data_IF_344880759369
#
_entry.id   IF_344880759369
#
_cell.length_a   1.000
_cell.length_b   1.000
_cell.length_c   1.000
_cell.angle_alpha   90.00
_cell.angle_beta   90.00
_cell.angle_gamma   90.00
#
_symmetry.space_group_name_H-M   'P 1'
#
loop_
_entity.id
_entity.type
_entity.pdbx_description
1 polymer ?
#
# COMPACT_ATOMS: atom_id res chain seq x y z
N UNK A 1 4.11 -34.08 -1.44
CA UNK A 1 3.40 -33.32 -0.16
C UNK A 1 3.58 -32.00 -0.79
N UNK A 2 2.63 -31.30 -1.17
CA UNK A 2 2.67 -29.63 -1.60
C UNK A 2 2.35 -28.55 -0.73
N UNK A 3 3.50 -28.33 -0.62
CA UNK A 3 3.80 -27.01 0.53
C UNK A 3 2.72 -25.60 0.15
N UNK A 4 1.87 -25.32 0.38
CA UNK A 4 1.12 -24.21 0.09
C UNK A 4 2.23 -22.46 0.44
N UNK A 5 2.60 -22.78 -0.42
CA UNK A 5 3.41 -21.07 -0.72
C UNK A 5 2.33 -20.19 -0.29
N UNK A 6 1.82 -20.04 1.31
CA UNK A 6 1.27 -19.25 1.52
C UNK A 6 2.50 -17.73 2.37
N UNK A 7 2.28 -16.71 1.87
CA UNK A 7 2.66 -15.25 2.30
C UNK A 7 1.49 -15.02 3.20
N UNK A 8 1.92 -14.56 4.37
CA UNK A 8 0.95 -13.83 5.34
C UNK A 8 1.62 -12.30 5.91
N UNK A 9 0.83 -11.55 6.16
CA UNK A 9 1.41 -10.14 6.55
C UNK A 9 1.39 -10.51 7.90
N UNK A 10 2.22 -10.12 8.29
CA UNK A 10 3.16 -9.97 9.64
C UNK A 10 2.76 -8.45 10.65
N UNK A 11 3.09 -7.78 9.62
CA UNK A 11 3.07 -6.22 10.14
C UNK A 11 3.36 -4.93 9.16
N UNK A 12 2.73 -3.89 9.74
CA UNK A 12 2.52 -2.61 8.93
C UNK A 12 2.74 -1.85 10.09
N UNK A 13 4.24 -1.10 9.49
CA UNK A 13 4.75 -0.51 10.60
C UNK A 13 5.16 1.20 9.69
N UNK A 14 5.08 2.29 10.82
CA UNK A 14 5.75 3.17 10.39
C UNK A 14 7.49 3.41 10.45
N UNK A 15 7.61 4.81 10.21
CA UNK A 15 9.25 4.68 9.99
C UNK A 15 9.71 4.76 11.14
N UNK A 16 9.64 4.77 12.10
CA UNK A 16 9.43 4.38 14.10
C UNK A 16 9.47 3.19 14.65
N UNK A 17 8.94 2.32 13.54
CA UNK A 17 8.73 0.63 13.93
C UNK A 17 7.58 0.03 14.48
N UNK A 18 6.76 1.48 14.48
CA UNK A 18 5.21 1.40 15.61
C UNK A 18 4.32 0.79 14.31
N UNK A 19 3.20 -0.22 14.73
CA UNK A 19 2.11 -0.60 14.07
C UNK A 19 1.40 0.87 13.56
N UNK A 20 1.10 0.68 12.19
CA UNK A 20 0.18 1.97 11.86
C UNK A 20 -0.92 1.19 11.28
N UNK A 21 -1.91 1.47 11.28
CA UNK A 21 -3.39 1.57 10.57
C UNK A 21 -3.41 1.75 9.08
N UNK A 22 -2.42 3.15 9.37
CA UNK A 22 -2.63 4.34 8.36
C UNK A 22 -1.95 3.28 6.99
N UNK A 23 -1.13 3.34 7.60
CA UNK A 23 0.43 2.00 6.52
C UNK A 23 -0.40 0.95 5.90
N UNK A 24 -1.12 0.20 7.04
CA UNK A 24 -2.17 -0.78 6.29
C UNK A 24 -2.76 -0.91 5.33
N UNK A 25 -3.75 0.49 5.54
CA UNK A 25 -4.58 1.43 4.67
C UNK A 25 -4.39 1.40 3.49
N UNK A 26 -3.13 2.25 3.42
CA UNK A 26 -2.80 2.76 2.26
C UNK A 26 -2.30 1.32 1.36
N UNK A 27 -1.61 0.49 2.06
CA UNK A 27 -1.10 -0.78 1.42
C UNK A 27 -2.29 -1.52 0.90
N UNK A 28 -3.28 -1.22 1.26
CA UNK A 28 -4.28 -2.14 0.86
C UNK A 28 -5.23 -1.23 -0.08
N UNK A 29 -5.38 -0.07 -0.09
CA UNK A 29 -5.94 0.46 -1.34
C UNK A 29 -4.82 0.11 -2.43
N UNK A 30 -3.65 0.03 -2.48
CA UNK A 30 -2.85 -0.18 -3.35
C UNK A 30 -3.27 -1.80 -4.05
N UNK A 31 -3.13 -2.51 -3.02
CA UNK A 31 -3.74 -3.84 -3.38
C UNK A 31 -4.57 -4.33 -3.22
N UNK A 32 -5.68 -3.63 -3.52
CA UNK A 32 -7.17 -3.81 -3.57
C UNK A 32 -7.29 -3.29 -5.13
N UNK A 33 -6.61 -1.79 -5.89
CA UNK A 33 -7.19 -1.53 -7.00
C UNK A 33 -6.26 -1.64 -7.74
N UNK A 34 -5.08 -1.89 -7.87
CA UNK A 34 -3.69 -2.43 -8.72
C UNK A 34 -5.12 -3.64 -9.57
N UNK A 35 -4.30 -3.38 -11.02
CA UNK A 35 -4.69 -4.32 -11.61
C UNK A 35 -3.97 -4.74 -12.05
N UNK A 36 -2.62 -4.52 -12.45
CA UNK A 36 -1.23 -5.43 -12.87
C UNK A 36 -1.17 -6.59 -12.68
N UNK A 37 0.32 -7.07 -12.13
CA UNK A 37 0.86 -7.62 -11.70
C UNK A 37 0.51 -8.21 -10.53
N UNK A 38 -0.89 -8.79 -10.32
CA UNK A 38 -1.29 -9.42 -8.98
C UNK A 38 -0.28 -10.47 -8.29
N UNK A 39 -0.08 -10.14 -7.37
CA UNK A 39 0.91 -11.02 -6.49
C UNK A 39 1.23 -11.13 -5.32
N UNK A 40 1.75 -12.59 -4.61
CA UNK A 40 1.53 -13.37 -3.39
C UNK A 40 0.94 -12.36 -2.29
N UNK A 41 2.11 -11.07 -2.39
CA UNK A 41 1.87 -10.19 -0.80
C UNK A 41 0.43 -9.20 -1.24
N UNK A 42 0.19 -8.75 -2.11
CA UNK A 42 -0.92 -8.14 -2.76
C UNK A 42 -1.76 -8.73 -2.05
N UNK A 43 -2.18 -10.32 -2.26
CA UNK A 43 -3.05 -11.05 -1.45
C UNK A 43 -3.33 -11.29 -0.22
N UNK A 44 -2.12 -11.95 0.44
CA UNK A 44 -1.75 -11.30 1.83
C UNK A 44 -2.18 -9.94 2.65
N UNK A 45 -1.94 -8.60 1.62
CA UNK A 45 -2.52 -7.52 2.74
C UNK A 45 -3.79 -7.59 2.51
N UNK A 46 -4.85 -7.90 1.58
CA UNK A 46 -6.18 -8.04 1.28
C UNK A 46 -6.69 -8.74 2.21
N UNK A 47 -6.31 -10.18 2.22
CA UNK A 47 -7.13 -11.03 3.11
C UNK A 47 -6.94 -11.12 4.61
N UNK A 48 -5.35 -10.13 5.29
CA UNK A 48 -5.22 -9.71 6.38
C UNK A 48 -6.06 -8.67 6.98
N UNK A 49 -6.55 -7.75 5.95
CA UNK A 49 -7.26 -7.10 6.33
C UNK A 49 -8.29 -7.22 6.52
N UNK A 50 -9.35 -7.66 5.74
CA UNK A 50 -10.52 -8.16 5.35
C UNK A 50 -11.03 -9.06 6.20
N UNK A 51 -10.44 -10.51 6.73
CA UNK A 51 -10.14 -11.19 7.93
C UNK A 51 -10.53 -10.21 9.30
N UNK A 52 -9.77 -9.25 9.39
CA UNK A 52 -9.94 -8.64 10.97
C UNK A 52 -10.85 -7.45 10.87
N UNK A 53 -11.90 -6.92 9.77
CA UNK A 53 -12.85 -6.19 9.52
C UNK A 53 -11.71 -4.87 9.88
N UNK A 54 -10.20 -4.28 9.50
CA UNK A 54 -10.10 -3.36 10.28
C UNK A 54 -10.29 -1.85 9.72
N UNK A 55 -10.73 -1.93 8.82
CA UNK A 55 -11.12 -0.89 7.65
C UNK A 55 -12.05 -0.93 7.06
N UNK A 56 -12.80 -0.01 6.43
CA UNK A 56 -14.08 0.28 5.88
C UNK A 56 -13.37 1.28 4.78
N UNK A 57 -13.21 0.80 3.58
CA UNK A 57 -12.90 1.19 2.14
C UNK A 57 -13.86 1.55 1.01
N UNK A 58 -15.10 1.57 1.83
CA UNK A 58 -16.29 2.21 1.05
C UNK A 58 -16.18 3.60 0.37
N UNK A 59 -15.81 3.93 0.98
CA UNK A 59 -15.00 6.04 1.17
C UNK A 59 -14.40 6.18 -0.46
N UNK A 60 -13.40 5.07 -0.78
CA UNK A 60 -12.57 5.11 -2.12
C UNK A 60 -12.82 5.09 -3.37
N UNK A 61 -12.45 5.35 -4.48
CA UNK A 61 -12.81 4.83 -5.56
C UNK A 61 -12.02 4.93 -6.55
N UNK A 62 -11.34 3.91 -7.35
CA UNK A 62 -10.49 4.20 -7.77
C UNK A 62 -10.73 5.24 -9.32
N UNK A 63 -9.41 6.23 -9.91
CA UNK A 63 -9.48 6.82 -10.21
C UNK A 63 -8.50 6.30 -11.82
N UNK A 64 -7.26 5.91 -11.63
CA UNK A 64 -6.31 5.71 -12.64
C UNK A 64 -5.12 4.76 -11.88
N UNK A 65 -3.92 3.95 -12.34
CA UNK A 65 -3.21 3.37 -12.07
C UNK A 65 -1.95 3.51 -13.00
N UNK A 66 -0.76 3.70 -12.18
CA UNK A 66 0.57 3.74 -12.61
C UNK A 66 1.00 1.96 -12.49
N UNK A 67 1.15 1.05 -13.82
CA UNK A 67 1.50 -0.20 -13.64
C UNK A 67 2.86 -0.64 -13.05
N UNK A 68 3.39 -1.53 -12.43
CA UNK A 68 4.37 -1.80 -12.46
C UNK A 68 5.64 -1.90 -13.37
N UNK A 69 6.68 -1.42 -12.51
CA UNK A 69 7.83 -1.10 -13.92
C UNK A 69 8.93 -1.76 -13.09
N UNK A 70 10.05 -2.82 -14.34
CA UNK A 70 10.84 -3.33 -13.34
C UNK A 70 11.66 -2.60 -13.16
N UNK A 71 12.20 -1.34 -14.12
CA UNK A 71 13.25 -0.35 -13.69
C UNK A 71 13.57 0.51 -12.65
N UNK A 72 11.76 0.77 -12.64
CA UNK A 72 12.03 1.67 -11.15
C UNK A 72 11.30 0.97 -9.90
N UNK A 73 11.13 -0.48 -10.31
CA UNK A 73 10.80 -1.46 -9.30
C UNK A 73 9.17 -0.73 -8.27
N UNK A 74 8.73 0.14 -8.79
CA UNK A 74 7.08 0.13 -8.30
C UNK A 74 6.08 0.52 -8.60
N UNK A 75 4.68 0.68 -8.10
CA UNK A 75 3.37 1.04 -9.16
C UNK A 75 2.85 1.92 -7.92
N UNK A 76 1.73 2.21 -8.66
CA UNK A 76 1.00 3.43 -8.28
C UNK A 76 -0.51 3.21 -8.56
N UNK A 77 -1.64 3.44 -7.50
CA UNK A 77 -3.18 3.45 -7.50
C UNK A 77 -3.21 5.11 -7.05
N UNK A 78 -4.35 5.45 -8.37
CA UNK A 78 -4.80 6.97 -7.77
C UNK A 78 -6.33 6.82 -7.67
N UNK A 79 -6.22 6.77 -6.39
CA UNK A 79 -7.86 7.00 -5.88
C UNK A 79 -8.72 8.15 -5.28
N UNK A 80 -9.85 8.38 -5.22
CA UNK A 80 -10.63 9.23 -5.20
C UNK A 80 -11.29 9.27 -3.70
N UNK A 81 -11.02 10.13 -2.61
CA UNK A 81 -12.53 9.84 -1.77
C UNK A 81 -13.56 10.87 -1.17
N UNK A 82 -14.73 10.60 -0.74
CA UNK A 82 -15.66 11.17 -0.33
C UNK A 82 -15.80 12.53 -0.63
N UNK A 83 -14.79 13.80 -0.30
CA UNK A 83 -14.65 14.64 -0.49
C UNK A 83 -13.94 15.32 -1.61
N UNK A 84 -13.78 14.32 -2.55
CA UNK A 84 -13.26 14.27 -4.33
C UNK A 84 -11.71 14.91 -4.29
N UNK A 85 -11.17 14.78 -3.06
CA UNK A 85 -9.46 14.72 -3.26
C UNK A 85 -8.95 13.35 -3.42
N UNK A 86 -8.13 13.47 -4.57
CA UNK A 86 -7.53 12.68 -5.56
C UNK A 86 -6.22 11.94 -4.50
N UNK A 87 -5.92 10.91 -3.93
CA UNK A 87 -5.01 10.23 -3.35
C UNK A 87 -4.18 9.38 -4.15
N UNK A 88 -2.76 9.87 -4.49
CA UNK A 88 -1.93 9.02 -4.92
C UNK A 88 -1.25 7.98 -3.70
N UNK A 89 -1.29 6.81 -3.92
CA UNK A 89 -0.75 5.18 -3.37
C UNK A 89 0.52 4.33 -4.17
N UNK A 90 1.67 4.87 -3.90
CA UNK A 90 2.73 4.12 -4.19
C UNK A 90 3.37 3.15 -3.35
N UNK A 91 3.70 2.04 -3.85
CA UNK A 91 4.18 0.81 -3.02
C UNK A 91 5.31 0.15 -4.66
N UNK A 92 6.71 -0.15 -3.60
CA UNK A 92 7.49 -1.38 -4.22
C UNK A 92 8.42 -1.44 -3.27
N UNK A 93 9.62 -2.07 -4.00
CA UNK A 93 10.75 -1.91 -3.35
C UNK A 93 11.35 -0.52 -2.65
N UNK A 94 12.27 -1.16 -1.42
CA UNK A 94 12.71 0.13 -0.58
C UNK A 94 13.30 0.90 -1.58
N UNK A 95 14.54 1.00 -2.26
CA UNK A 95 15.12 1.06 -3.25
C UNK A 95 14.32 2.43 -4.11
N UNK A 96 12.76 1.65 -4.50
CA UNK A 96 12.61 2.28 -5.51
C UNK A 96 11.54 3.61 -4.78
N UNK A 97 11.22 3.38 -4.11
CA UNK A 97 10.33 4.05 -3.34
C UNK A 97 11.17 5.28 -2.80
N UNK A 98 12.45 5.07 -2.36
CA UNK A 98 12.92 6.26 -1.60
C UNK A 98 13.94 6.89 -2.60
N UNK A 99 13.95 6.43 -3.34
CA UNK A 99 14.41 7.06 -4.78
C UNK A 99 13.63 8.66 -5.28
N UNK A 100 12.10 8.46 -4.79
CA UNK A 100 11.46 9.71 -5.18
C UNK A 100 10.59 10.86 -4.21
N UNK A 101 11.08 9.71 -2.83
CA UNK A 101 10.42 10.48 -1.44
C UNK A 101 11.70 11.20 -0.76
N UNK A 102 10.81 12.51 -0.47
CA UNK A 102 11.37 13.60 -0.53
C UNK A 102 11.36 13.43 1.26
N UNK A 103 10.37 13.33 1.56
CA UNK A 103 10.05 13.25 3.23
C UNK A 103 9.30 12.09 3.21
N UNK A 104 9.67 11.91 4.93
CA UNK A 104 8.58 10.71 5.52
C UNK A 104 7.51 11.34 6.65
N UNK A 105 6.53 10.70 6.61
CA UNK A 105 5.42 11.05 8.02
C UNK A 105 6.02 10.68 9.33
N UNK A 106 6.56 11.38 9.94
CA UNK A 106 6.61 10.99 11.32
C UNK A 106 6.01 11.58 12.22
N UNK A 107 5.30 10.83 12.77
CA UNK A 107 4.16 11.21 13.90
C UNK A 107 3.48 12.67 13.29
N UNK A 108 3.00 12.35 12.03
CA UNK A 108 1.87 13.70 11.46
C UNK A 108 2.51 14.59 10.84
N UNK A 109 4.54 14.45 10.88
CA UNK A 109 4.76 15.61 10.58
C UNK A 109 5.72 15.24 9.20
N UNK A 110 5.83 15.73 8.19
CA UNK A 110 6.77 15.94 7.43
C UNK A 110 8.21 16.01 7.27
N UNK A 111 9.09 15.40 7.78
CA UNK A 111 10.41 15.09 7.88
C UNK A 111 11.30 15.15 6.82
N UNK A 112 12.08 16.09 6.32
CA UNK A 112 12.63 15.50 5.31
C UNK A 112 13.83 14.06 5.33
N UNK A 113 13.76 13.55 4.10
CA UNK A 113 14.57 12.35 4.07
C UNK A 113 16.06 12.61 3.96
#
# INVERSE_FOLDING_TARGET
MIRKDKIVLVLHLDPTGNQSKSVLQLAYLNSFYQTGLKNLIDKAVIEHTEEKHQLDTTEFHKVDEIPFDFARRRMSVVVKDTSNMNLMVCKGAVEGILSICTHADINGKALWL
#
